data_IF_242942872991
#
_entry.id   IF_242942872991
#
_cell.length_a   1.000
_cell.length_b   1.000
_cell.length_c   1.000
_cell.angle_alpha   90.00
_cell.angle_beta   90.00
_cell.angle_gamma   90.00
#
_symmetry.space_group_name_H-M   'P 1'
#
loop_
_entity.id
_entity.type
_entity.pdbx_description
1 polymer ?
#
# COMPACT_ATOMS: atom_id res chain seq x y z
N UNK A 1 4.17 -21.93 -23.50
CA UNK A 1 4.47 -21.13 -22.25
C UNK A 1 4.10 -22.46 -21.12
N UNK A 2 4.42 -22.35 -19.89
CA UNK A 2 4.27 -22.80 -19.08
C UNK A 2 2.58 -22.33 -18.15
N UNK A 3 1.55 -22.86 -17.96
CA UNK A 3 0.88 -22.68 -17.23
C UNK A 3 0.96 -21.58 -15.51
N UNK A 4 0.25 -20.90 -15.64
CA UNK A 4 0.83 -20.21 -14.18
C UNK A 4 0.16 -21.20 -13.08
N UNK A 5 1.18 -21.56 -12.04
CA UNK A 5 0.78 -22.36 -10.92
C UNK A 5 0.21 -21.47 -9.79
N UNK A 6 -0.97 -22.00 -9.25
CA UNK A 6 -2.06 -21.70 -8.39
C UNK A 6 -1.66 -22.56 -7.42
N UNK A 7 -1.73 -21.95 -5.75
CA UNK A 7 -2.14 -22.59 -5.17
C UNK A 7 -3.38 -22.06 -3.96
N UNK A 8 -4.25 -22.58 -3.55
CA UNK A 8 -5.14 -22.33 -3.25
C UNK A 8 -4.90 -23.67 -1.36
N UNK A 9 -5.14 -22.34 -0.25
CA UNK A 9 -5.12 -22.83 0.91
C UNK A 9 -6.03 -22.64 1.28
N UNK A 10 -6.79 -23.87 2.14
CA UNK A 10 -7.97 -23.34 2.84
C UNK A 10 -7.86 -23.74 4.74
N UNK A 11 -8.06 -22.90 5.67
CA UNK A 11 -7.94 -23.85 7.32
C UNK A 11 -8.72 -24.89 6.66
N UNK A 12 -8.74 -25.84 7.44
CA UNK A 12 -9.23 -26.96 8.02
C UNK A 12 -9.37 -28.23 6.84
N UNK A 13 -9.07 -27.72 5.34
CA UNK A 13 -8.57 -27.95 4.20
C UNK A 13 -9.78 -28.77 3.57
N UNK A 14 -10.06 -28.71 1.94
CA UNK A 14 -11.27 -28.96 0.95
C UNK A 14 -11.35 -30.45 0.71
N UNK A 15 -12.88 -30.11 0.77
CA UNK A 15 -13.15 -31.54 0.08
C UNK A 15 -12.90 -31.66 -1.43
N UNK A 16 -13.15 -32.94 -1.64
CA UNK A 16 -12.61 -33.27 -3.44
C UNK A 16 -13.66 -32.62 -4.12
N UNK A 17 -15.27 -32.11 -3.89
CA UNK A 17 -15.50 -31.01 -4.68
C UNK A 17 -15.21 -29.78 -4.61
N UNK A 18 -14.91 -29.32 -3.44
CA UNK A 18 -14.35 -28.14 -3.42
C UNK A 18 -12.88 -27.86 -4.47
N UNK A 19 -12.10 -28.93 -4.48
CA UNK A 19 -10.49 -29.15 -5.38
C UNK A 19 -11.04 -29.44 -6.62
N UNK A 20 -12.48 -30.06 -6.93
CA UNK A 20 -12.75 -29.95 -7.70
C UNK A 20 -13.57 -28.70 -8.96
N UNK A 21 -14.42 -27.56 -8.35
CA UNK A 21 -14.48 -26.64 -8.67
C UNK A 21 -13.53 -25.71 -8.26
N UNK A 22 -12.58 -25.39 -8.00
CA UNK A 22 -11.04 -24.78 -7.47
C UNK A 22 -10.64 -24.59 -8.45
N UNK A 23 -10.14 -26.16 -9.05
CA UNK A 23 -9.54 -26.91 -10.39
C UNK A 23 -10.47 -26.35 -11.80
N UNK A 24 -11.13 -26.50 -11.76
CA UNK A 24 -12.32 -26.14 -12.75
C UNK A 24 -12.62 -24.43 -12.83
N UNK A 25 -12.71 -23.64 -12.21
CA UNK A 25 -12.33 -22.22 -11.69
C UNK A 25 -11.17 -21.62 -12.46
N UNK A 26 -9.70 -21.83 -12.36
CA UNK A 26 -8.68 -21.94 -12.49
C UNK A 26 -8.52 -22.24 -14.01
N UNK A 27 -8.52 -23.50 -14.16
CA UNK A 27 -8.60 -23.84 -15.47
C UNK A 27 -9.09 -22.89 -16.81
N UNK A 28 -10.64 -22.25 -16.56
CA UNK A 28 -10.97 -21.50 -17.36
C UNK A 28 -10.45 -20.41 -17.58
N UNK A 29 -9.24 -19.91 -16.37
CA UNK A 29 -8.67 -19.04 -16.49
C UNK A 29 -6.94 -19.12 -17.39
N UNK A 30 -7.05 -20.36 -17.72
CA UNK A 30 -5.73 -21.04 -18.54
C UNK A 30 -4.62 -21.02 -17.09
N UNK A 31 -4.81 -21.07 -16.34
CA UNK A 31 -3.97 -21.41 -14.63
C UNK A 31 -4.30 -22.67 -14.33
N UNK A 32 -3.17 -23.29 -13.41
CA UNK A 32 -3.03 -24.78 -12.99
C UNK A 32 -3.84 -24.60 -11.63
N UNK A 33 -4.42 -24.84 -10.73
CA UNK A 33 -4.40 -24.89 -9.62
C UNK A 33 -4.48 -26.00 -8.85
N UNK A 34 -3.97 -26.17 -7.54
CA UNK A 34 -4.06 -27.37 -6.68
C UNK A 34 -5.10 -26.61 -5.30
N UNK A 35 -5.14 -27.51 -4.83
CA UNK A 35 -6.05 -27.06 -3.36
C UNK A 35 -5.77 -27.85 -2.18
N UNK A 36 -5.34 -27.34 -0.87
CA UNK A 36 -4.78 -28.01 0.23
C UNK A 36 -5.27 -27.04 1.35
N UNK A 37 -5.17 -28.12 2.56
CA UNK A 37 -5.15 -27.59 3.96
C UNK A 37 -3.77 -27.00 4.49
N UNK A 38 -4.29 -26.30 5.40
CA UNK A 38 -2.83 -25.25 5.96
C UNK A 38 -3.83 -24.63 7.02
N UNK A 39 -3.26 -25.00 7.89
CA UNK A 39 -3.81 -24.00 9.29
C UNK A 39 -3.03 -23.72 9.84
N UNK A 40 -3.34 -21.76 9.64
CA UNK A 40 -2.96 -20.76 10.44
C UNK A 40 -2.69 -20.67 11.75
N UNK A 41 -3.11 -21.41 12.82
CA UNK A 41 -2.73 -21.22 14.05
C UNK A 41 -3.78 -20.30 14.82
N UNK A 42 -4.68 -20.98 15.65
CA UNK A 42 -5.58 -20.05 15.97
C UNK A 42 -6.73 -20.68 17.12
N UNK A 43 -7.46 -20.40 18.14
CA UNK A 43 -8.57 -20.93 18.64
C UNK A 43 -10.03 -20.41 17.67
N UNK A 44 -10.90 -21.43 16.93
CA UNK A 44 -12.05 -21.10 16.58
C UNK A 44 -12.66 -19.93 17.30
N UNK A 45 -13.51 -18.83 17.08
CA UNK A 45 -13.15 -18.98 15.66
C UNK A 45 -12.55 -17.62 15.15
N UNK A 46 -11.59 -16.79 16.05
CA UNK A 46 -10.59 -15.95 15.63
C UNK A 46 -9.39 -16.57 14.81
N UNK A 47 -9.20 -17.29 14.14
CA UNK A 47 -8.45 -18.33 12.90
C UNK A 47 -9.70 -18.55 11.52
N UNK A 48 -10.82 -18.28 11.61
CA UNK A 48 -11.84 -18.34 10.64
C UNK A 48 -11.97 -17.82 9.56
N UNK A 49 -11.42 -18.43 8.29
CA UNK A 49 -11.94 -18.30 7.02
C UNK A 49 -11.24 -17.66 6.41
N UNK A 50 -9.74 -17.26 6.38
CA UNK A 50 -9.07 -16.60 5.28
C UNK A 50 -9.04 -17.86 4.25
N UNK A 51 -9.24 -17.59 2.87
CA UNK A 51 -9.01 -18.40 1.94
C UNK A 51 -7.83 -17.77 1.25
N UNK A 52 -6.38 -17.99 0.97
CA UNK A 52 -5.71 -17.72 0.75
C UNK A 52 -4.86 -18.48 -0.39
N UNK A 53 -4.42 -17.80 -1.60
CA UNK A 53 -4.17 -18.09 -3.02
C UNK A 53 -2.70 -17.60 -2.94
N UNK A 54 -1.64 -18.71 -3.00
CA UNK A 54 -0.40 -18.49 -3.27
C UNK A 54 -0.39 -18.60 -4.52
N UNK A 55 0.66 -17.50 -5.20
CA UNK A 55 0.66 -17.22 -6.71
C UNK A 55 1.89 -16.62 -6.91
N UNK A 56 2.52 -16.26 -8.01
CA UNK A 56 3.40 -15.30 -8.45
C UNK A 56 2.71 -14.06 -8.43
N UNK A 57 2.44 -13.30 -7.69
CA UNK A 57 1.53 -12.17 -7.57
C UNK A 57 0.94 -11.08 -8.63
N UNK A 58 2.44 -10.61 -9.46
CA UNK A 58 2.26 -9.64 -10.15
C UNK A 58 1.64 -10.37 -11.62
N UNK A 59 2.50 -11.34 -11.87
CA UNK A 59 1.96 -12.41 -13.10
C UNK A 59 0.01 -12.54 -13.09
N UNK A 60 -0.13 -12.97 -11.72
CA UNK A 60 -0.97 -13.19 -11.46
C UNK A 60 -2.21 -11.98 -12.43
N UNK A 61 -2.14 -11.03 -11.35
CA UNK A 61 -2.71 -9.69 -11.33
C UNK A 61 -2.94 -9.31 -12.86
N UNK A 62 -1.58 -9.46 -13.67
CA UNK A 62 -1.39 -9.06 -14.76
C UNK A 62 -2.18 -10.02 -16.31
N UNK A 63 -2.68 -11.23 -16.02
CA UNK A 63 -3.26 -11.89 -16.60
C UNK A 63 -4.80 -11.15 -16.26
N UNK A 64 -5.40 -10.40 -15.36
CA UNK A 64 -6.42 -9.42 -15.63
C UNK A 64 -6.32 -8.87 -16.17
N UNK A 65 -5.20 -8.10 -15.56
CA UNK A 65 -5.17 -6.32 -16.10
C UNK A 65 -4.82 -6.06 -17.67
N UNK A 66 -4.46 -7.11 -18.60
CA UNK A 66 -3.51 -6.59 -20.06
C UNK A 66 -4.78 -7.20 -20.22
N UNK A 67 -6.60 -7.66 -19.57
CA UNK A 67 -7.72 -8.02 -20.70
C UNK A 67 -8.37 -6.68 -20.94
N UNK A 68 -8.84 -6.50 -21.96
CA UNK A 68 -9.67 -5.61 -22.33
C UNK A 68 -10.96 -5.53 -22.31
N UNK A 69 -11.67 -4.74 -21.42
CA UNK A 69 -13.17 -5.32 -21.63
C UNK A 69 -13.22 -5.77 -20.34
N UNK A 70 -12.81 -6.77 -19.67
CA UNK A 70 -13.57 -7.64 -19.21
C UNK A 70 -12.65 -7.96 -17.88
N UNK A 71 -11.74 -7.84 -17.59
CA UNK A 71 -10.71 -7.92 -16.84
C UNK A 71 -10.95 -8.01 -15.47
N UNK A 72 -11.39 -6.56 -15.24
CA UNK A 72 -11.84 -6.26 -13.64
C UNK A 72 -12.85 -7.14 -13.08
N UNK A 73 -14.42 -7.68 -14.03
CA UNK A 73 -15.09 -8.25 -14.02
C UNK A 73 -14.74 -9.86 -13.83
N UNK A 74 -13.93 -10.35 -14.23
CA UNK A 74 -13.49 -11.57 -14.44
C UNK A 74 -12.40 -12.05 -12.98
N UNK A 75 -11.97 -11.41 -12.57
CA UNK A 75 -10.95 -10.86 -11.65
C UNK A 75 -11.76 -10.93 -10.28
N UNK A 76 -13.08 -9.74 -10.34
CA UNK A 76 -14.02 -9.89 -8.97
C UNK A 76 -15.15 -11.17 -8.92
N UNK A 77 -15.16 -11.48 -10.19
CA UNK A 77 -15.73 -12.94 -10.09
C UNK A 77 -15.01 -14.03 -9.90
N UNK A 78 -14.07 -14.34 -9.95
CA UNK A 78 -12.95 -15.25 -9.30
C UNK A 78 -12.93 -14.98 -7.60
N UNK A 79 -12.53 -14.10 -7.09
CA UNK A 79 -12.51 -13.67 -6.01
C UNK A 79 -13.86 -13.91 -4.97
N UNK A 80 -14.93 -13.28 -5.80
CA UNK A 80 -16.08 -13.73 -5.21
C UNK A 80 -16.77 -15.42 -5.25
N UNK A 81 -16.44 -16.07 -6.23
CA UNK A 81 -16.67 -17.34 -6.30
C UNK A 81 -15.98 -17.97 -5.32
N UNK A 82 -14.53 -17.84 -4.72
CA UNK A 82 -13.73 -18.54 -3.91
C UNK A 82 -14.32 -17.86 -2.80
N UNK A 83 -14.60 -17.24 -2.43
CA UNK A 83 -15.61 -16.59 -1.02
C UNK A 83 -16.90 -16.67 -0.95
N UNK A 84 -17.39 -17.42 -1.73
CA UNK A 84 -18.87 -18.46 -1.74
C UNK A 84 -18.41 -19.20 -1.49
N UNK A 85 -17.07 -20.46 -1.22
CA UNK A 85 -17.22 -21.72 -1.30
C UNK A 85 -17.63 -22.21 0.14
N UNK A 86 -17.29 -21.42 1.15
CA UNK A 86 -17.47 -21.83 2.39
C UNK A 86 -18.60 -21.55 3.18
N UNK A 87 -19.63 -20.68 2.49
CA UNK A 87 -20.73 -19.96 2.67
C UNK A 87 -21.71 -20.73 3.58
N UNK A 88 -21.48 -22.35 3.96
CA UNK A 88 -22.26 -23.61 4.82
C UNK A 88 -22.25 -22.31 6.50
N UNK A 89 -23.19 -21.70 6.95
CA UNK A 89 -23.02 -21.67 8.30
C UNK A 89 -23.39 -22.27 9.53
N UNK A 90 -23.72 -23.89 8.79
CA UNK A 90 -24.07 -24.54 10.08
C UNK A 90 -22.90 -24.96 10.44
N UNK A 91 -22.05 -25.22 9.63
CA UNK A 91 -20.47 -26.12 10.12
C UNK A 91 -18.97 -25.03 10.56
N UNK A 92 -19.28 -24.21 9.24
CA UNK A 92 -18.50 -23.57 9.64
C UNK A 92 -18.14 -21.72 9.43
N UNK A 93 -19.06 -21.50 8.32
CA UNK A 93 -19.07 -19.41 8.63
C UNK A 93 -18.30 -19.03 7.30
N UNK A 94 -19.00 -17.48 7.09
CA UNK A 94 -18.21 -17.14 5.77
C UNK A 94 -17.31 -16.75 5.89
N UNK A 95 -16.24 -16.77 5.10
CA UNK A 95 -14.98 -16.08 3.77
C UNK A 95 -15.05 -14.52 4.84
N UNK A 96 -14.15 -14.20 5.22
CA UNK A 96 -14.02 -12.51 5.94
C UNK A 96 -13.55 -11.82 4.96
N UNK A 97 -12.13 -12.86 4.28
CA UNK A 97 -11.80 -12.09 3.16
C UNK A 97 -10.74 -13.13 2.48
N UNK A 98 -10.08 -12.82 0.93
CA UNK A 98 -9.25 -13.41 0.66
C UNK A 98 -7.87 -13.31 0.32
N UNK A 99 -6.82 -13.56 0.78
CA UNK A 99 -5.25 -13.16 0.90
C UNK A 99 -4.47 -13.71 -0.47
N UNK A 100 -4.48 -12.87 -1.00
CA UNK A 100 -3.08 -13.25 -2.13
C UNK A 100 -2.07 -13.04 -1.87
N UNK A 101 -1.20 -13.96 -1.75
CA UNK A 101 0.22 -14.02 -1.09
C UNK A 101 1.58 -14.41 -2.21
N UNK A 102 2.32 -13.47 -2.54
CA UNK A 102 3.18 -13.52 -3.53
C UNK A 102 4.03 -14.73 -3.22
N UNK A 103 4.03 -15.80 -4.02
CA UNK A 103 4.86 -17.11 -3.91
C UNK A 103 6.59 -16.92 -4.03
N UNK A 104 6.89 -15.42 -4.86
CA UNK A 104 7.97 -15.10 -4.84
C UNK A 104 8.40 -14.07 -3.88
N UNK A 105 7.87 -13.61 -2.91
CA UNK A 105 7.93 -12.37 -2.09
C UNK A 105 7.46 -12.59 -0.66
N UNK A 106 7.15 -11.25 0.07
CA UNK A 106 7.05 -10.51 1.00
C UNK A 106 5.35 -10.23 1.02
N UNK A 107 5.01 -10.51 -0.03
CA UNK A 107 3.88 -9.07 -0.42
C UNK A 107 2.43 -9.88 -0.03
N UNK A 108 1.42 -9.69 0.36
CA UNK A 108 0.45 -9.81 0.55
C UNK A 108 -0.40 -8.82 0.02
N UNK A 109 -1.44 -9.53 -0.64
CA UNK A 109 -3.29 -8.23 -0.96
C UNK A 109 -3.91 -8.79 -0.56
N UNK A 110 -4.47 -8.57 1.07
CA UNK A 110 -6.19 -8.57 1.14
C UNK A 110 -7.20 -7.77 0.40
N UNK A 111 -8.09 -8.82 0.35
CA UNK A 111 -9.27 -8.58 -0.82
C UNK A 111 -10.71 -8.57 0.59
N UNK A 112 -10.98 -7.88 1.19
CA UNK A 112 -12.27 -8.03 2.30
C UNK A 112 -13.60 -8.82 1.26
N UNK A 113 -14.11 -9.42 2.01
CA UNK A 113 -15.57 -10.06 1.67
C UNK A 113 -16.90 -8.89 1.19
N UNK A 114 -16.22 -7.72 1.47
CA UNK A 114 -16.95 -6.27 0.91
C UNK A 114 -16.37 -5.29 0.12
N UNK A 115 -15.98 -5.44 -0.15
CA UNK A 115 -15.14 -5.14 -1.39
C UNK A 115 -15.75 -4.52 -2.51
N UNK A 116 -16.03 -3.23 -2.88
CA UNK A 116 -16.69 -2.39 -3.45
C UNK A 116 -16.10 -2.38 -5.00
N UNK A 117 -16.81 -2.71 -5.99
CA UNK A 117 -16.79 -2.87 -7.71
C UNK A 117 -15.09 -2.41 -8.31
N UNK A 118 -14.81 -0.75 -8.03
CA UNK A 118 -14.16 0.13 -8.21
C UNK A 118 -12.89 -0.27 -7.32
N UNK A 119 -12.46 -1.02 -6.22
CA UNK A 119 -11.25 -1.26 -5.59
C UNK A 119 -10.67 -2.48 -6.45
N UNK A 120 -11.35 -3.13 -6.82
CA UNK A 120 -11.15 -4.09 -8.03
C UNK A 120 -10.71 -4.07 -9.15
N UNK A 121 -10.81 -2.66 -10.12
CA UNK A 121 -10.22 -1.94 -10.64
C UNK A 121 -8.87 -0.92 -10.46
N UNK A 122 -9.29 -0.36 -9.16
CA UNK A 122 -8.17 0.24 -8.52
C UNK A 122 -6.88 -0.76 -8.06
N UNK A 123 -7.10 -2.60 -7.82
CA UNK A 123 -5.55 -2.91 -7.41
C UNK A 123 -5.36 -3.29 -8.63
N UNK A 124 -6.21 -3.52 -9.71
CA UNK A 124 -5.09 -4.05 -11.25
C UNK A 124 -4.23 -2.54 -11.82
N UNK A 125 -5.14 -1.79 -11.55
CA UNK A 125 -4.21 -0.32 -11.87
C UNK A 125 -2.92 0.04 -10.74
N UNK A 126 -2.83 -0.40 -9.66
CA UNK A 126 -1.68 -0.48 -9.22
C UNK A 126 0.08 -1.05 -9.88
N UNK A 127 0.88 -0.84 -9.68
CA UNK A 127 1.94 -1.23 -10.36
C UNK A 127 2.61 -1.65 -8.72
N UNK A 128 2.96 -3.48 -8.72
CA UNK A 128 3.13 -4.29 -8.23
C UNK A 128 4.71 -4.73 -8.96
N UNK A 129 4.98 -4.52 -10.06
CA UNK A 129 5.84 -5.04 -10.90
C UNK A 129 7.18 -4.67 -10.08
N UNK A 130 7.28 -3.56 -9.17
CA UNK A 130 8.59 -3.11 -8.75
C UNK A 130 9.03 -4.31 -7.20
N UNK A 131 8.10 -4.83 -6.94
CA UNK A 131 8.28 -5.74 -5.48
C UNK A 131 9.03 -6.91 -6.41
N UNK A 132 9.80 -7.24 -4.98
CA UNK A 132 10.85 -8.54 -5.34
C UNK A 132 11.19 -9.18 -3.88
N UNK A 133 11.79 -10.25 -3.47
CA UNK A 133 12.38 -10.63 -2.48
C UNK A 133 13.37 -9.61 -1.72
N UNK A 134 13.92 -8.91 -2.47
CA UNK A 134 14.85 -7.79 -1.38
C UNK A 134 13.81 -6.79 -0.90
N UNK A 135 12.60 -6.29 -1.25
CA UNK A 135 11.70 -5.54 -0.53
C UNK A 135 10.53 -6.21 0.70
N UNK A 136 10.51 -5.09 1.14
CA UNK A 136 10.15 -5.78 3.01
C UNK A 136 8.97 -6.25 2.26
N UNK A 137 8.79 -7.17 3.55
CA UNK A 137 7.24 -7.89 3.62
C UNK A 137 5.83 -7.20 3.74
N UNK A 138 5.02 -6.70 3.17
CA UNK A 138 4.01 -5.59 3.19
C UNK A 138 2.58 -6.46 2.81
N UNK A 139 1.57 -5.87 3.45
CA UNK A 139 0.40 -6.04 3.42
C UNK A 139 -0.16 -5.06 2.63
N UNK A 140 -1.35 -5.22 1.05
CA UNK A 140 -1.87 -4.42 0.41
C UNK A 140 -3.35 -4.59 0.88
N UNK A 141 -3.78 -3.13 1.63
CA UNK A 141 -4.64 -3.30 2.13
C UNK A 141 -5.67 -2.21 1.49
N UNK A 142 -7.34 -2.55 1.23
CA UNK A 142 -8.50 -1.67 1.12
C UNK A 142 -8.63 -0.42 1.92
N UNK A 143 -8.04 0.55 1.44
CA UNK A 143 -8.68 1.38 2.44
C UNK A 143 -9.79 2.16 2.31
N UNK A 144 -10.94 1.81 3.03
CA UNK A 144 -12.39 2.17 3.04
C UNK A 144 -12.69 4.01 2.70
N UNK A 145 -12.38 4.69 3.69
CA UNK A 145 -12.06 6.06 4.03
C UNK A 145 -11.64 6.64 2.54
N UNK A 146 -10.62 6.22 1.96
CA UNK A 146 -9.53 7.08 1.24
C UNK A 146 -9.92 6.48 -0.28
N UNK A 147 -10.81 5.38 -0.36
CA UNK A 147 -11.46 4.77 -1.67
C UNK A 147 -9.93 4.14 -2.78
N UNK A 148 -8.66 3.50 -1.83
CA UNK A 148 -7.56 3.43 -2.32
C UNK A 148 -6.98 2.02 -1.42
N UNK A 149 -5.92 1.47 -2.53
CA UNK A 149 -4.87 0.71 -2.43
C UNK A 149 -4.18 0.96 -0.98
N UNK A 150 -3.63 0.94 -0.25
CA UNK A 150 -2.31 1.02 0.49
C UNK A 150 -1.64 -0.15 1.18
N UNK A 151 -0.20 0.06 1.01
CA UNK A 151 0.76 -1.07 1.52
C UNK A 151 1.43 -0.77 2.84
N UNK A 152 1.14 -1.70 3.81
CA UNK A 152 1.50 -1.53 5.00
C UNK A 152 3.14 -2.81 5.68
N UNK A 153 3.98 -1.96 6.36
CA UNK A 153 4.92 -3.21 6.13
C UNK A 153 4.24 -3.74 7.19
N UNK A 154 4.81 -5.39 7.34
CA UNK A 154 4.39 -6.41 8.07
C UNK A 154 5.46 -6.66 9.25
N UNK A 155 6.40 -5.51 9.46
CA UNK A 155 7.53 -5.77 10.16
C UNK A 155 8.12 -4.40 10.51
N UNK A 156 7.87 -4.05 12.07
CA UNK A 156 8.40 -2.58 12.18
C UNK A 156 7.25 -2.02 13.01
N UNK A 157 7.17 -0.95 13.21
CA UNK A 157 6.11 0.12 13.83
C UNK A 157 5.65 0.11 12.70
N UNK A 158 3.81 0.33 12.73
CA UNK A 158 2.99 0.19 11.82
C UNK A 158 2.68 2.39 12.49
N UNK A 159 3.56 3.08 11.93
CA UNK A 159 3.72 4.66 11.73
C UNK A 159 2.95 5.07 10.71
N UNK A 160 2.73 4.39 9.57
CA UNK A 160 2.47 4.64 8.25
C UNK A 160 1.46 3.94 6.75
N UNK A 161 0.70 4.03 6.70
CA UNK A 161 0.04 3.32 5.09
C UNK A 161 0.76 4.14 4.24
N UNK A 162 1.23 3.81 3.22
CA UNK A 162 1.65 3.95 1.81
C UNK A 162 0.93 3.57 0.85
N UNK A 163 1.12 4.33 0.00
CA UNK A 163 0.26 4.28 -1.53
C UNK A 163 1.40 3.72 -2.47
N UNK A 164 0.80 2.96 -2.90
CA UNK A 164 1.57 2.11 -4.08
C UNK A 164 1.51 2.82 -5.17
N UNK A 165 2.91 2.45 -6.49
CA UNK A 165 2.91 3.47 -7.45
C UNK A 165 1.68 2.93 -8.56
N UNK A 166 1.25 3.69 -9.69
CA UNK A 166 0.04 3.37 -11.34
C UNK A 166 0.97 3.05 -11.96
N UNK A 167 0.53 1.83 -12.80
CA UNK A 167 1.20 1.20 -14.01
C UNK A 167 1.68 1.60 -14.83
N UNK A 168 1.17 3.01 -14.84
CA UNK A 168 1.76 3.50 -15.94
C UNK A 168 2.60 4.65 -16.05
N UNK A 169 3.50 4.17 -15.19
CA UNK A 169 5.02 5.82 -15.14
C UNK A 169 6.29 4.48 -14.86
N UNK A 170 6.91 4.56 -16.03
CA UNK A 170 8.28 4.12 -16.49
C UNK A 170 9.07 4.77 -15.60
N UNK A 171 10.28 4.34 -15.87
CA UNK A 171 11.40 5.10 -14.37
C UNK A 171 12.34 5.94 -15.09
N UNK A 172 12.78 6.74 -14.57
CA UNK A 172 13.36 8.07 -14.87
C UNK A 172 14.95 8.30 -13.96
N UNK A 173 15.77 8.18 -14.78
CA UNK A 173 17.30 8.37 -13.76
C UNK A 173 17.73 9.76 -13.72
N UNK A 174 17.34 9.51 -12.01
CA UNK A 174 17.72 10.60 -11.17
C UNK A 174 19.43 10.48 -10.32
N UNK A 175 20.15 11.36 -10.22
CA UNK A 175 21.32 11.02 -9.76
C UNK A 175 20.78 10.91 -7.68
N UNK A 176 22.06 9.75 -7.23
CA UNK A 176 21.86 9.70 -5.96
C UNK A 176 22.24 11.25 -5.20
N UNK A 177 21.53 10.82 -3.82
CA UNK A 177 22.24 11.93 -2.65
C UNK A 177 23.80 12.10 -2.85
N UNK A 178 24.41 13.59 -2.40
CA UNK A 178 26.08 14.03 -2.21
C UNK A 178 26.19 13.22 -1.18
N UNK A 179 27.29 12.60 -1.49
CA UNK A 179 28.14 12.37 -0.27
C UNK A 179 28.00 13.05 1.24
N UNK A 180 27.61 12.68 2.25
CA UNK A 180 27.05 12.70 3.64
C UNK A 180 28.31 13.02 4.25
N UNK A 181 28.43 13.84 4.96
CA UNK A 181 29.05 13.87 6.28
C UNK A 181 29.03 13.03 7.56
N UNK A 182 29.97 12.94 8.03
CA UNK A 182 29.69 11.98 9.62
C UNK A 182 28.42 12.44 10.54
N UNK A 183 29.15 13.87 10.81
CA UNK A 183 27.65 14.67 11.33
C UNK A 183 26.07 14.14 10.93
N UNK A 184 26.48 14.53 9.70
CA UNK A 184 24.69 14.45 9.04
C UNK A 184 24.35 12.91 9.36
N UNK A 185 24.91 11.66 8.86
CA UNK A 185 25.06 10.47 9.11
C UNK A 185 24.16 10.01 10.56
N UNK A 186 25.13 10.53 11.45
CA UNK A 186 24.98 10.33 13.17
C UNK A 186 23.48 11.00 13.37
N UNK A 187 23.23 12.54 13.02
CA UNK A 187 21.49 12.70 13.04
C UNK A 187 20.99 12.10 12.22
N UNK A 188 21.05 11.84 11.06
CA UNK A 188 20.02 11.33 10.73
C UNK A 188 19.73 9.72 11.03
N UNK A 189 20.55 9.26 11.38
CA UNK A 189 20.36 7.60 12.65
C UNK A 189 19.63 8.04 13.97
N UNK A 190 19.78 9.35 14.39
CA UNK A 190 19.22 9.92 15.95
C UNK A 190 17.54 9.63 15.26
N UNK A 191 17.41 10.89 14.25
CA UNK A 191 16.00 10.89 13.85
C UNK A 191 15.42 9.65 13.32
N UNK A 192 15.76 8.51 12.51
CA UNK A 192 15.26 6.95 12.76
C UNK A 192 15.04 6.61 13.73
N UNK A 193 16.06 6.29 15.12
CA UNK A 193 15.92 5.34 15.89
C UNK A 193 15.40 5.84 17.15
N UNK A 194 15.27 7.10 17.34
CA UNK A 194 14.49 8.27 18.32
C UNK A 194 12.96 7.75 17.70
N UNK A 195 12.96 7.94 16.73
CA UNK A 195 11.49 7.82 15.76
C UNK A 195 10.41 9.77 15.90
N UNK A 196 10.94 9.77 15.23
CA UNK A 196 11.19 11.55 15.12
C UNK A 196 9.74 12.08 15.70
N UNK A 197 9.46 12.96 16.19
CA UNK A 197 8.09 13.56 16.61
C UNK A 197 7.13 13.81 15.26
N UNK A 198 8.08 13.98 14.30
CA UNK A 198 6.88 13.96 12.73
C UNK A 198 7.16 12.66 12.09
N UNK A 199 6.53 12.03 11.68
CA UNK A 199 6.66 11.05 10.62
C UNK A 199 7.21 11.29 9.64
N UNK A 200 7.13 12.83 8.88
CA UNK A 200 7.68 13.05 7.36
C UNK A 200 9.00 13.21 7.85
N UNK A 201 9.65 13.81 8.94
CA UNK A 201 10.79 14.11 8.75
C UNK A 201 11.67 12.54 9.35
N UNK A 202 11.06 11.98 9.66
CA UNK A 202 11.33 10.68 9.86
C UNK A 202 11.29 9.82 8.89
N UNK A 203 10.14 9.61 7.84
CA UNK A 203 10.80 9.27 6.36
C UNK A 203 11.42 10.15 5.59
N UNK A 204 12.03 11.57 5.72
CA UNK A 204 12.77 11.99 4.69
C UNK A 204 14.15 11.87 5.06
N UNK A 205 14.32 11.17 6.25
CA UNK A 205 15.73 10.90 7.29
C UNK A 205 15.69 9.41 6.48
N UNK A 206 15.30 8.37 6.74
CA UNK A 206 15.54 7.32 6.64
C UNK A 206 15.33 7.37 4.47
N UNK A 207 14.64 7.63 3.90
CA UNK A 207 15.26 8.01 2.03
C UNK A 207 16.73 8.49 1.95
N UNK A 208 17.37 9.52 2.80
CA UNK A 208 18.36 9.91 2.77
C UNK A 208 19.39 8.75 2.90
N UNK A 209 18.78 8.29 3.94
CA UNK A 209 20.08 7.34 4.89
C UNK A 209 20.19 6.54 3.84
N UNK A 210 19.18 5.77 2.79
CA UNK A 210 18.84 4.52 1.63
C UNK A 210 19.40 4.81 0.95
N UNK A 211 19.48 6.47 0.23
CA UNK A 211 20.28 6.80 -1.03
C UNK A 211 21.89 7.19 -0.77
N UNK A 212 21.92 7.39 0.70
CA UNK A 212 23.47 7.64 1.01
C UNK A 212 24.59 6.29 1.58
N UNK A 213 23.50 5.45 1.13
CA UNK A 213 23.77 4.10 1.44
C UNK A 213 24.09 3.44 -0.34
N UNK A 214 24.34 4.16 -1.21
CA UNK A 214 24.62 3.81 -2.59
C UNK A 214 23.13 2.82 -3.48
N UNK A 215 22.05 2.90 -2.64
CA UNK A 215 21.16 2.87 -3.44
C UNK A 215 20.37 3.71 -4.24
N UNK A 216 19.62 2.99 -5.83
CA UNK A 216 19.33 3.80 -6.40
C UNK A 216 17.67 4.73 -6.07
N UNK A 217 17.23 5.28 -6.94
CA UNK A 217 16.00 6.43 -6.47
C UNK A 217 14.84 5.01 -6.55
N UNK A 218 14.86 4.32 -7.72
CA UNK A 218 13.85 3.07 -7.81
C UNK A 218 14.25 1.86 -6.89
N UNK A 219 15.15 1.52 -5.90
CA UNK A 219 15.00 0.84 -4.77
C UNK A 219 14.50 1.30 -3.65
N UNK A 220 14.72 3.01 -3.49
CA UNK A 220 14.72 3.51 -2.17
C UNK A 220 13.26 3.59 -2.73
N UNK A 221 12.40 4.01 -3.51
CA UNK A 221 10.88 4.16 -4.06
C UNK A 221 10.38 2.84 -3.08
N UNK A 222 10.68 1.80 -3.71
CA UNK A 222 10.35 0.61 -3.52
C UNK A 222 10.10 0.14 -1.82
N UNK A 223 11.60 0.23 -1.36
CA UNK A 223 11.74 0.59 -0.02
C UNK A 223 10.84 1.18 0.83
N UNK A 224 10.51 2.01 0.52
CA UNK A 224 9.98 3.31 0.71
C UNK A 224 8.20 3.32 0.47
N UNK A 225 8.15 2.93 -0.20
CA UNK A 225 6.62 2.71 -1.14
C UNK A 225 6.33 3.92 -0.98
N UNK A 226 6.77 4.60 -2.34
CA UNK A 226 6.45 5.71 -2.71
C UNK A 226 6.60 5.37 -4.34
N UNK A 227 6.51 6.83 -4.78
CA UNK A 227 6.76 7.28 -6.24
C UNK A 227 8.43 7.62 -6.29
N UNK A 228 9.02 7.25 -7.61
CA UNK A 228 10.49 7.63 -7.68
C UNK A 228 10.40 9.07 -8.20
N UNK A 229 9.64 9.71 -8.45
CA UNK A 229 9.25 11.70 -8.14
C UNK A 229 9.36 12.01 -7.28
N UNK A 230 9.03 11.58 -6.03
CA UNK A 230 8.72 11.98 -4.78
C UNK A 230 10.44 12.05 -3.80
N UNK A 231 10.66 10.69 -3.92
CA UNK A 231 12.46 10.25 -3.35
C UNK A 231 12.99 11.03 -4.01
N UNK A 232 13.39 11.15 -5.27
CA UNK A 232 13.84 12.36 -6.38
C UNK A 232 14.15 13.40 -5.23
N UNK A 233 12.48 14.46 -5.54
CA UNK A 233 12.75 15.24 -5.13
C UNK A 233 13.17 15.60 -3.08
N UNK A 234 12.83 14.62 -2.55
CA UNK A 234 13.66 14.75 -1.35
C UNK A 234 15.28 14.51 -1.26
N UNK A 235 15.54 14.20 -2.05
CA UNK A 235 17.06 13.49 -2.37
C UNK A 235 17.31 15.19 -2.92
N UNK A 236 16.94 15.94 -3.67
CA UNK A 236 17.28 16.88 -4.44
C UNK A 236 17.32 18.21 -3.62
N UNK A 237 16.16 17.89 -2.52
CA UNK A 237 15.96 19.26 -1.36
C UNK A 237 17.36 18.88 -0.40
N UNK A 238 17.28 17.69 0.03
CA UNK A 238 18.51 16.84 1.15
C UNK A 238 19.99 17.79 0.21
N UNK A 239 20.45 17.35 -0.77
CA UNK A 239 20.98 18.04 -1.79
C UNK A 239 21.93 19.23 -1.85
N UNK A 240 20.76 20.23 -1.98
CA UNK A 240 20.68 21.87 -1.66
C UNK A 240 20.68 22.27 -0.17
N UNK A 241 19.57 22.01 0.69
CA UNK A 241 19.39 22.57 1.71
C UNK A 241 20.28 21.26 3.07
N UNK A 242 20.33 20.48 2.71
CA UNK A 242 21.14 19.60 3.94
C UNK A 242 19.86 19.30 4.70
N UNK A 243 20.00 19.31 5.90
CA UNK A 243 19.34 18.13 7.21
C UNK A 243 18.05 19.28 7.04
N UNK A 244 17.83 20.88 6.96
CA UNK A 244 16.49 21.43 7.27
C UNK A 244 15.54 21.21 6.03
N UNK A 245 16.25 20.44 5.13
CA UNK A 245 14.66 19.66 4.24
C UNK A 245 14.45 18.86 4.82
N UNK A 246 14.40 18.26 6.05
CA UNK A 246 13.74 17.03 6.45
C UNK A 246 12.80 17.44 7.40
N UNK A 247 12.70 18.98 7.96
CA UNK A 247 11.61 19.32 8.13
C UNK A 247 10.14 19.36 7.99
N UNK A 248 9.05 19.45 8.62
CA UNK A 248 8.30 19.83 8.25
C UNK A 248 7.67 21.29 7.92
N UNK A 249 8.04 22.29 8.38
CA UNK A 249 8.28 23.22 8.37
C UNK A 249 8.92 23.80 7.31
N UNK A 250 9.54 22.85 6.41
CA UNK A 250 10.39 23.43 5.27
C UNK A 250 9.72 23.99 4.05
N UNK A 251 10.47 24.99 3.54
CA UNK A 251 9.58 26.05 2.58
C UNK A 251 10.51 25.86 1.17
N UNK A 252 11.90 25.24 1.02
CA UNK A 252 12.56 25.51 0.12
C UNK A 252 13.06 24.82 -0.78
N UNK A 253 14.09 24.84 -1.65
CA UNK A 253 13.65 24.33 -2.86
C UNK A 253 13.23 23.29 -3.43
N UNK A 254 12.44 22.20 -3.85
CA UNK A 254 11.90 21.99 -5.10
C UNK A 254 10.80 21.62 -4.36
N UNK A 255 9.73 22.34 -4.09
CA UNK A 255 8.40 21.47 -3.69
C UNK A 255 7.62 20.69 -4.30
N UNK A 256 7.20 19.87 -3.68
CA UNK A 256 6.62 18.74 -4.00
C UNK A 256 4.98 19.08 -4.23
N UNK A 257 4.30 18.90 -5.67
CA UNK A 257 3.40 19.28 -5.67
C UNK A 257 2.38 18.05 -5.29
N UNK A 258 1.34 18.43 -5.00
CA UNK A 258 0.41 17.18 -4.65
C UNK A 258 0.03 16.69 -6.13
N UNK A 259 -0.51 15.68 -6.36
CA UNK A 259 -1.55 15.61 -7.62
C UNK A 259 -2.77 15.36 -7.34
N UNK A 260 -3.82 15.81 -8.16
CA UNK A 260 -5.31 16.16 -7.79
C UNK A 260 -6.13 15.10 -7.07
N UNK A 261 -5.46 13.93 -7.29
CA UNK A 261 -5.91 12.69 -6.37
C UNK A 261 -5.64 12.68 -4.57
N UNK A 262 -4.77 12.96 -5.12
CA UNK A 262 -4.08 13.15 -3.51
C UNK A 262 -4.50 14.73 -2.34
N UNK A 263 -4.32 15.61 -3.31
CA UNK A 263 -5.01 16.91 -2.98
C UNK A 263 -6.26 16.78 -2.70
N UNK A 264 -7.19 15.73 -3.37
CA UNK A 264 -8.89 16.08 -2.88
C UNK A 264 -9.00 14.63 -2.04
N UNK A 265 -8.01 13.82 -1.81
CA UNK A 265 -8.06 13.45 -0.33
C UNK A 265 -7.56 14.02 0.90
N UNK A 266 -6.79 14.80 0.85
CA UNK A 266 -6.46 15.31 1.88
C UNK A 266 -7.27 16.71 2.40
N UNK A 267 -7.87 17.03 0.89
CA UNK A 267 -9.11 18.43 1.42
C UNK A 267 -10.63 17.22 1.97
N UNK A 268 -10.97 16.08 1.50
CA UNK A 268 -11.49 15.19 2.48
C UNK A 268 -11.32 15.01 3.82
N UNK A 269 -10.22 14.73 4.11
CA UNK A 269 -9.80 13.91 5.71
C UNK A 269 -9.57 15.78 6.37
N UNK A 270 -9.15 17.00 5.69
CA UNK A 270 -8.93 17.84 6.36
C UNK A 270 -10.66 18.72 6.49
N UNK A 271 -11.57 18.34 5.65
CA UNK A 271 -12.70 18.77 6.18
C UNK A 271 -13.85 18.13 7.24
N UNK A 272 -13.30 16.60 7.70
CA UNK A 272 -13.66 15.79 8.90
C UNK A 272 -12.68 16.54 10.55
N UNK A 273 -14.07 16.35 11.32
CA UNK A 273 -13.38 16.38 12.64
C UNK A 273 -12.03 15.26 12.85
N UNK A 274 -10.93 15.61 13.51
CA UNK A 274 -9.86 15.22 14.17
C UNK A 274 -9.67 13.63 15.08
N UNK A 275 -11.23 13.40 15.23
CA UNK A 275 -11.72 12.86 16.21
C UNK A 275 -12.31 11.71 15.41
N UNK A 276 -12.74 12.05 13.89
CA UNK A 276 -13.68 10.85 13.51
C UNK A 276 -12.84 10.12 12.44
N UNK A 277 -11.44 10.50 12.54
CA UNK A 277 -10.40 9.55 11.77
C UNK A 277 -9.51 9.19 12.83
N UNK A 278 -9.93 9.40 14.23
CA UNK A 278 -8.98 9.04 15.26
C UNK A 278 -8.24 9.60 15.97
N UNK A 279 -7.98 10.80 15.88
CA UNK A 279 -6.71 11.68 16.00
C UNK A 279 -7.43 12.85 17.27
N UNK A 280 -6.47 12.54 18.71
CA UNK A 280 -6.92 12.82 19.56
C UNK A 280 -6.75 14.35 20.18
N UNK A 281 -7.33 15.12 18.80
CA UNK A 281 -7.03 16.12 19.20
C UNK A 281 -8.10 17.30 19.13
N UNK A 282 -8.23 18.36 18.75
CA UNK A 282 -9.95 19.08 19.42
C UNK A 282 -10.10 20.21 18.46
N UNK A 283 -9.10 20.17 17.57
CA UNK A 283 -9.17 20.86 15.86
C UNK A 283 -7.73 20.55 14.84
N UNK A 284 -8.01 20.37 14.28
CA UNK A 284 -6.90 20.57 13.24
C UNK A 284 -5.80 21.84 12.95
N UNK A 285 -4.51 21.26 13.54
CA UNK A 285 -3.10 22.13 13.87
C UNK A 285 -3.21 21.62 12.09
N UNK A 286 -2.13 22.65 11.48
CA UNK A 286 -1.37 22.31 10.00
C UNK A 286 -0.26 21.26 10.14
N UNK A 287 0.13 21.18 11.13
CA UNK A 287 1.18 19.85 11.50
C UNK A 287 0.73 18.51 11.44
N UNK A 288 -0.66 18.63 12.67
CA UNK A 288 -1.00 17.66 12.98
C UNK A 288 -1.63 16.94 11.82
N UNK A 289 -2.25 17.79 10.71
CA UNK A 289 -2.79 17.33 9.58
C UNK A 289 -1.61 16.69 8.81
N UNK A 290 -0.48 17.58 8.72
CA UNK A 290 0.12 17.13 7.75
C UNK A 290 1.02 15.75 8.05
N UNK A 291 1.39 15.29 9.46
CA UNK A 291 1.88 13.94 9.80
C UNK A 291 0.65 13.01 9.80
N UNK A 292 -0.78 13.47 9.79
CA UNK A 292 -1.97 12.53 9.78
C UNK A 292 -2.17 11.98 8.20
N UNK A 293 -1.60 13.13 7.58
CA UNK A 293 -2.20 12.83 5.77
C UNK A 293 -1.04 11.99 4.99
N UNK A 294 0.00 12.17 5.60
CA UNK A 294 1.54 11.13 5.58
C UNK A 294 1.43 9.92 6.48
N UNK A 295 0.76 9.90 7.47
CA UNK A 295 0.65 8.53 8.40
C UNK A 295 -0.59 8.02 7.72
N UNK A 296 -1.62 7.88 7.21
CA UNK A 296 -3.18 7.95 6.59
C UNK A 296 -2.85 7.26 5.69
N UNK A 297 -1.30 7.23 4.67
CA UNK A 297 -1.34 7.09 3.09
C UNK A 297 -2.09 8.54 2.33
N UNK A 298 -2.26 9.03 2.66
CA UNK A 298 -3.31 10.09 1.69
C UNK A 298 -2.24 10.87 1.02
N UNK A 299 -1.39 10.67 1.17
CA UNK A 299 -0.06 11.95 0.55
C UNK A 299 1.13 10.92 0.95
N UNK A 300 1.84 10.81 0.00
CA UNK A 300 3.17 10.69 0.29
C UNK A 300 4.20 11.27 0.76
N UNK A 301 4.25 12.48 0.84
CA UNK A 301 4.42 13.21 1.63
C UNK A 301 4.45 14.94 1.68
N UNK A 302 3.85 16.01 2.46
CA UNK A 302 3.26 17.19 2.64
C UNK A 302 4.70 18.27 2.96
N UNK A 303 4.12 19.63 2.63
CA UNK A 303 4.79 20.46 3.58
C UNK A 303 3.89 21.43 4.38
N UNK A 304 4.14 22.13 5.22
CA UNK A 304 3.54 22.79 6.73
C UNK A 304 2.71 23.90 6.23
N UNK A 305 2.89 24.54 5.00
CA UNK A 305 1.81 25.51 4.61
C UNK A 305 1.07 24.88 3.29
N UNK A 306 1.40 23.87 3.14
CA UNK A 306 0.50 22.97 2.07
C UNK A 306 -0.57 22.34 3.01
N UNK A 307 -0.15 21.86 3.63
CA UNK A 307 -1.26 21.87 4.72
C UNK A 307 -1.91 22.52 5.52
N UNK A 308 -1.35 23.94 5.81
CA UNK A 308 -2.36 24.81 6.34
C UNK A 308 -2.78 25.56 5.47
N UNK A 309 -2.88 25.50 3.87
CA UNK A 309 -3.62 25.59 2.75
C UNK A 309 -4.90 25.44 2.53
N UNK A 310 -5.14 23.73 2.75
CA UNK A 310 -5.89 22.56 3.12
C UNK A 310 -7.01 23.71 3.78
N UNK A 311 -6.91 23.65 5.09
CA UNK A 311 -7.28 24.70 6.51
C UNK A 311 -7.92 25.90 5.95
N UNK A 312 -7.36 26.80 5.26
CA UNK A 312 -7.86 27.84 5.23
C UNK A 312 -8.82 27.69 3.86
N UNK A 313 -9.68 26.69 3.18
CA UNK A 313 -10.81 26.64 2.59
C UNK A 313 -11.54 25.64 3.27
N UNK A 314 -12.37 26.70 2.36
CA UNK A 314 -13.98 26.29 3.03
C UNK A 314 -14.29 24.88 2.68
N UNK A 315 -15.06 24.08 3.91
CA UNK A 315 -15.64 22.50 3.59
C UNK A 315 -16.26 22.58 2.63
N UNK A 316 -16.59 22.13 1.47
CA UNK A 316 -17.25 21.93 0.34
C UNK A 316 -18.68 21.14 0.85
N UNK A 317 -19.41 21.85 0.66
CA UNK A 317 -20.29 20.98 1.37
C UNK A 317 -21.42 20.54 0.22
N UNK A 318 -21.36 18.65 0.48
CA UNK A 318 -21.87 18.44 -0.91
C UNK A 318 -23.49 18.36 -0.67
N UNK A 319 -23.44 19.52 -1.68
CA UNK A 319 -25.21 19.86 -1.70
C UNK A 319 -25.97 18.86 -2.92
N UNK A 320 -26.84 17.71 -2.12
CA UNK A 320 -27.79 17.43 -3.49
C UNK A 320 -27.33 15.52 -3.38
#
# INVERSE_FOLDING_TARGET
>A
MSRLQVRVLLDTGPSDGEIADIEALFDQLGMDAAAEGHSYGGPPPSSAFLIVVNVPLVEFLDTFAVRTGDGVTVFRRLALSLLGMRADARRWGRPHGLRLEDSHGGLNVLLPGDLPEHAYAGLLAVDLSGFDRSSPPANVEWHHRSQRWLAYPTVGRRRVGRRLPDRRRGPGPTPGVRQLRGEEVQHLWSLVEDGARSVITWQRAQIVLWSGSGWSIAAVARQALMSEHRVAAIVENFNADGMASLAVDYTGGRRVSLRPDELDAARAIASSPPAEVGVPEPAWTARCLADFLVADGAVEDIELDAAGALLRQPSVATTG
#
